data_IF_549372682567
#
_entry.id   IF_549372682567
#
_cell.length_a   1.000
_cell.length_b   1.000
_cell.length_c   1.000
_cell.angle_alpha   90.00
_cell.angle_beta   90.00
_cell.angle_gamma   90.00
#
_symmetry.space_group_name_H-M   'P 1'
#
loop_
_entity.id
_entity.type
_entity.pdbx_description
1 polymer ?
#
# COMPACT_ATOMS: atom_id res chain seq x y z
N UNK A 1 -0.75 -15.31 -15.34
CA UNK A 1 0.35 -15.49 -14.21
C UNK A 1 0.09 -14.98 -12.94
N UNK A 2 -0.11 -15.59 -11.70
CA UNK A 2 -0.82 -14.86 -10.74
C UNK A 2 -0.49 -13.43 -10.19
N UNK A 3 -1.21 -12.81 -10.39
CA UNK A 3 -1.16 -10.93 -9.77
C UNK A 3 -1.20 -11.15 -8.16
N UNK A 4 -0.15 -11.60 -7.87
CA UNK A 4 -0.69 -11.75 -6.16
C UNK A 4 -0.36 -10.19 -5.57
N UNK A 5 -1.61 -9.24 -5.24
CA UNK A 5 -1.75 -8.23 -4.71
C UNK A 5 -2.43 -8.72 -3.67
N UNK A 6 -1.91 -8.34 -2.47
CA UNK A 6 -2.43 -8.59 -0.84
C UNK A 6 -2.65 -7.36 -0.72
N UNK A 7 -3.82 -7.10 -0.33
CA UNK A 7 -4.69 -5.93 0.38
C UNK A 7 -5.06 -6.36 2.05
N UNK A 8 -3.92 -5.87 2.88
CA UNK A 8 -5.03 -6.19 4.06
C UNK A 8 -5.41 -4.96 5.10
N UNK A 9 -6.56 -4.59 5.33
CA UNK A 9 -7.26 -3.61 5.70
C UNK A 9 -7.77 -3.97 7.34
N UNK A 10 -6.88 -3.05 8.22
CA UNK A 10 -7.19 -3.02 9.54
C UNK A 10 -7.49 -1.50 9.89
N UNK A 11 -8.06 -1.40 10.78
CA UNK A 11 -8.65 -0.28 11.37
C UNK A 11 -8.86 0.90 10.92
N UNK A 12 -6.87 1.72 10.89
CA UNK A 12 -6.47 2.56 10.43
C UNK A 12 -5.46 2.47 9.73
N UNK A 13 -5.16 1.04 9.25
CA UNK A 13 -4.03 0.66 8.58
C UNK A 13 -4.35 0.09 7.48
N UNK A 14 -3.65 0.16 5.94
CA UNK A 14 -3.61 -0.94 4.74
C UNK A 14 -2.89 -1.47 5.02
N UNK A 15 -2.01 -2.32 4.72
CA UNK A 15 -0.78 -3.08 4.20
C UNK A 15 -1.02 -3.70 3.06
N UNK A 16 0.18 -3.61 1.78
CA UNK A 16 -0.26 -3.82 0.42
C UNK A 16 0.83 -4.06 0.09
N UNK A 17 0.87 -5.36 -0.52
CA UNK A 17 1.92 -6.51 -0.83
C UNK A 17 1.69 -6.78 -2.30
N UNK A 18 2.42 -6.85 -3.49
CA UNK A 18 2.67 -7.19 -4.36
C UNK A 18 3.79 -7.33 -5.40
N UNK A 19 3.65 -8.03 -6.16
CA UNK A 19 5.64 -9.21 -7.26
C UNK A 19 4.98 -8.03 -8.25
N UNK A 20 3.66 -7.30 -8.72
CA UNK A 20 3.88 -6.18 -9.68
C UNK A 20 4.15 -4.78 -9.07
N UNK A 21 5.26 -4.08 -9.58
CA UNK A 21 5.26 -2.77 -9.15
C UNK A 21 4.01 -1.51 -10.13
N UNK A 22 3.66 -1.87 -10.70
CA UNK A 22 2.91 -1.19 -11.78
C UNK A 22 1.79 -0.95 -10.95
N UNK A 23 1.26 -1.93 -10.53
CA UNK A 23 -0.64 -2.29 -10.69
C UNK A 23 -0.18 -1.65 -8.99
N UNK A 24 0.85 -1.87 -7.74
CA UNK A 24 1.74 -1.62 -6.48
C UNK A 24 1.48 0.10 -6.31
N UNK A 25 1.95 0.53 -7.56
CA UNK A 25 2.10 2.07 -7.30
C UNK A 25 0.60 2.42 -7.84
N UNK A 26 -0.04 2.16 -8.70
CA UNK A 26 -1.59 2.42 -8.95
C UNK A 26 -2.62 1.83 -7.85
N UNK A 27 -2.55 1.32 -6.85
CA UNK A 27 -3.17 0.61 -5.76
C UNK A 27 -2.89 1.88 -4.25
N UNK A 28 -1.40 1.89 -4.12
CA UNK A 28 -1.05 3.21 -3.12
C UNK A 28 -1.69 4.59 -3.63
N UNK A 29 -1.69 4.72 -4.61
CA UNK A 29 -1.84 6.10 -5.18
C UNK A 29 -3.04 6.75 -4.93
N UNK A 30 -4.40 5.16 -5.46
CA UNK A 30 -5.41 5.45 -5.29
C UNK A 30 -5.77 5.84 -3.62
N UNK A 31 -4.95 5.29 -2.65
CA UNK A 31 -5.26 4.96 -0.84
C UNK A 31 -5.02 6.24 -0.30
N UNK A 32 -3.89 6.78 -1.05
CA UNK A 32 -3.09 8.32 -1.17
C UNK A 32 -4.00 9.24 -1.32
N UNK A 33 -4.89 9.56 -2.47
CA UNK A 33 -6.03 10.44 -3.00
C UNK A 33 -7.64 9.95 -1.68
N UNK A 34 -7.49 8.99 -1.38
CA UNK A 34 -8.71 9.06 -0.52
C UNK A 34 -8.43 8.76 1.03
N UNK A 35 -7.38 9.50 1.12
CA UNK A 35 -7.59 10.25 2.74
C UNK A 35 -6.22 9.24 3.57
N UNK A 36 -5.23 8.23 2.55
CA UNK A 36 -4.77 7.47 3.61
C UNK A 36 -2.90 8.21 3.09
N UNK A 37 -2.08 8.09 4.62
CA UNK A 37 -0.69 8.32 3.95
C UNK A 37 -0.25 7.14 4.35
N UNK A 38 1.48 7.52 3.58
CA UNK A 38 2.21 6.10 3.40
C UNK A 38 2.95 6.33 4.62
N UNK A 39 2.93 5.31 5.80
CA UNK A 39 3.17 5.10 7.38
C UNK A 39 5.13 4.86 6.60
N UNK A 40 6.10 5.53 6.34
CA UNK A 40 7.39 4.81 6.27
C UNK A 40 7.69 5.25 5.33
N UNK A 41 8.47 3.85 4.28
CA UNK A 41 8.37 4.06 3.20
C UNK A 41 7.99 2.61 2.33
N UNK A 42 8.04 2.88 1.58
CA UNK A 42 8.31 1.60 0.08
C UNK A 42 9.09 0.63 0.22
N UNK A 43 8.88 -0.62 0.72
CA UNK A 43 10.11 -0.96 0.84
C UNK A 43 10.02 -2.31 -1.20
N UNK A 44 11.30 -2.48 -1.17
CA UNK A 44 11.39 -3.37 -2.37
C UNK A 44 12.30 -4.54 -1.90
N UNK A 45 11.79 -5.80 -2.00
CA UNK A 45 12.60 -6.92 -1.52
C UNK A 45 13.00 -7.49 -2.78
N UNK A 46 14.03 -8.32 -2.75
CA UNK A 46 15.28 -9.24 -3.60
C UNK A 46 14.46 -10.06 -4.72
N UNK A 47 13.18 -10.02 -4.35
CA UNK A 47 12.57 -10.58 -5.16
C UNK A 47 11.38 -10.21 -6.09
N UNK A 48 12.13 -9.12 -6.11
CA UNK A 48 10.80 -8.04 -6.70
C UNK A 48 9.56 -7.58 -5.80
N UNK A 49 9.36 -8.13 -4.81
CA UNK A 49 7.99 -7.78 -3.92
C UNK A 49 8.22 -6.67 -3.14
N UNK A 50 7.09 -5.87 -3.81
CA UNK A 50 6.76 -4.49 -3.27
C UNK A 50 5.83 -4.68 -2.11
N UNK A 51 5.92 -3.81 -0.87
CA UNK A 51 5.58 -3.79 0.40
C UNK A 51 5.52 -2.16 0.61
N UNK A 52 4.08 -1.55 1.11
CA UNK A 52 3.69 -0.80 1.68
C UNK A 52 3.01 -1.00 3.03
N UNK A 53 3.14 0.30 4.01
CA UNK A 53 2.50 0.20 4.85
C UNK A 53 1.17 1.67 4.61
N UNK A 54 0.12 2.00 5.07
CA UNK A 54 -0.84 3.19 4.67
C UNK A 54 -1.31 3.34 5.90
N UNK A 55 -1.49 4.63 6.54
CA UNK A 55 -2.33 5.00 7.58
C UNK A 55 -3.40 5.55 7.02
N UNK A 56 -4.62 5.73 7.55
CA UNK A 56 -5.70 7.13 7.57
C UNK A 56 -5.29 7.86 7.83
N UNK A 57 -5.69 9.29 7.36
CA UNK A 57 -5.30 10.36 7.69
C UNK A 57 -6.65 10.87 8.45
N UNK A 58 -6.67 10.59 9.58
CA UNK A 58 -8.03 10.92 10.26
C UNK A 58 -7.66 12.68 10.30
N UNK A 59 -8.78 13.52 9.78
CA UNK A 59 -8.68 14.53 9.89
C UNK A 59 -9.41 14.59 11.39
N UNK A 60 -9.27 14.14 12.51
CA UNK A 60 -9.44 14.93 14.00
C UNK A 60 -8.45 16.14 14.04
N UNK A 61 -8.62 17.20 13.63
CA UNK A 61 -8.25 18.24 14.12
C UNK A 61 -9.25 19.51 14.40
#
# INVERSE_FOLDING_TARGET
>A
MSDELIIIKEKDRIFIKSLDEEIFRSRISRFLQSGYSLVGKVEILNHGLCKAQLKKNNPDL
#
